data_IF_914650491364
#
_entry.id   IF_914650491364
#
_cell.length_a   1.000
_cell.length_b   1.000
_cell.length_c   1.000
_cell.angle_alpha   90.00
_cell.angle_beta   90.00
_cell.angle_gamma   90.00
#
_symmetry.space_group_name_H-M   'P 1'
#
loop_
_entity.id
_entity.type
_entity.pdbx_description
1 polymer ?
#
# COMPACT_ATOMS: atom_id res chain seq x y z
N UNK A 1 -0.05 -8.59 -1.63
CA UNK A 1 -0.70 -7.34 -2.27
C UNK A 1 -1.45 -7.84 -3.54
N UNK A 2 -2.79 -7.49 -4.19
CA UNK A 2 -3.23 -8.38 -5.37
C UNK A 2 -3.01 -8.13 -6.44
N UNK A 3 -2.17 -8.70 -7.34
CA UNK A 3 -1.13 -8.53 -7.98
C UNK A 3 -2.37 -7.68 -9.48
N UNK A 4 -3.60 -8.44 -9.65
CA UNK A 4 -4.21 -7.84 -10.51
C UNK A 4 -4.77 -6.27 -10.60
N UNK A 5 -5.35 -6.22 -8.99
CA UNK A 5 -5.83 -4.69 -8.29
C UNK A 5 -5.01 -3.67 -8.65
N UNK A 6 -3.39 -3.76 -8.13
CA UNK A 6 -2.23 -3.04 -8.40
C UNK A 6 -2.02 -2.72 -9.42
N UNK A 7 -2.49 -3.66 -10.34
CA UNK A 7 -2.15 -3.46 -11.97
C UNK A 7 -3.05 -2.49 -12.62
N UNK A 8 -4.45 -2.36 -11.72
CA UNK A 8 -5.56 -1.64 -13.00
C UNK A 8 -5.16 -0.47 -11.99
N UNK A 9 -4.55 0.04 -10.90
CA UNK A 9 -4.44 1.01 -9.88
C UNK A 9 -3.69 1.62 -10.81
N UNK A 10 -2.51 0.99 -10.97
CA UNK A 10 -1.44 1.84 -11.79
C UNK A 10 -1.99 2.22 -12.97
N UNK A 11 -2.71 1.75 -13.80
CA UNK A 11 -2.89 1.91 -15.10
C UNK A 11 -3.99 3.52 -14.97
N UNK A 12 -4.75 3.49 -13.61
CA UNK A 12 -5.86 4.12 -13.10
C UNK A 12 -4.79 5.71 -12.54
N UNK A 13 -3.75 5.67 -11.94
CA UNK A 13 -2.92 6.39 -11.21
C UNK A 13 -2.15 7.47 -12.54
N UNK A 14 -1.48 6.37 -13.50
CA UNK A 14 -1.07 6.84 -14.32
C UNK A 14 -1.97 7.73 -15.62
N UNK A 15 -3.59 7.47 -15.90
CA UNK A 15 -4.19 8.08 -16.65
C UNK A 15 -4.47 9.40 -15.70
N UNK A 16 -4.40 9.41 -14.58
CA UNK A 16 -4.43 10.89 -14.14
C UNK A 16 -2.89 11.40 -13.96
N UNK A 17 -2.27 11.50 -14.42
CA UNK A 17 -1.15 11.87 -14.73
C UNK A 17 0.00 11.76 -13.36
N UNK A 18 -0.44 10.60 -12.35
CA UNK A 18 -0.02 10.61 -10.92
C UNK A 18 1.38 9.76 -11.71
N UNK A 19 2.90 10.31 -11.09
CA UNK A 19 4.15 9.87 -11.30
C UNK A 19 4.94 9.53 -9.94
N UNK A 20 6.06 8.49 -9.69
CA UNK A 20 6.60 8.96 -8.34
C UNK A 20 6.09 8.25 -7.65
N UNK A 21 6.06 8.92 -6.37
CA UNK A 21 5.45 9.02 -4.95
C UNK A 21 4.10 9.11 -4.74
N UNK A 22 3.09 9.91 -5.96
CA UNK A 22 2.09 10.31 -6.14
C UNK A 22 1.60 8.52 -6.45
N UNK A 23 2.31 8.04 -7.43
CA UNK A 23 1.34 6.94 -8.18
C UNK A 23 1.30 5.53 -6.87
N UNK A 24 2.40 6.07 -6.02
CA UNK A 24 3.13 4.41 -5.23
C UNK A 24 1.72 4.80 -3.87
N UNK A 25 1.69 6.69 -3.32
CA UNK A 25 0.29 6.69 -2.38
C UNK A 25 -0.66 6.19 -2.85
N UNK A 26 -1.29 6.54 -4.02
CA UNK A 26 -2.37 5.94 -4.74
C UNK A 26 -2.77 4.83 -5.03
N UNK A 27 -2.17 4.06 -4.94
CA UNK A 27 -1.80 2.49 -5.38
C UNK A 27 -2.04 2.24 -3.58
N UNK A 28 -1.21 2.54 -2.79
CA UNK A 28 -1.90 1.93 -1.38
C UNK A 28 -2.59 2.37 -0.86
N UNK A 29 -3.04 3.51 -0.65
CA UNK A 29 -4.26 4.04 0.16
C UNK A 29 -5.43 3.57 -0.99
N UNK A 30 -5.44 3.03 -1.78
CA UNK A 30 -6.41 2.06 -2.69
C UNK A 30 -6.83 1.04 -2.36
N UNK A 31 -5.68 0.39 -2.29
CA UNK A 31 -5.54 -1.49 -1.79
C UNK A 31 -6.18 -1.20 -0.22
N UNK A 32 -5.40 -0.06 0.61
CA UNK A 32 -6.22 0.05 2.07
C UNK A 32 -7.76 0.36 2.38
N UNK A 33 -8.14 0.81 1.35
CA UNK A 33 -9.68 1.02 0.80
C UNK A 33 -10.59 -0.15 0.79
N UNK A 34 -9.84 -1.35 -0.27
CA UNK A 34 -10.57 -2.45 -0.24
C UNK A 34 -10.22 -3.90 1.09
N UNK A 35 -9.51 -3.07 1.85
CA UNK A 35 -9.79 -3.96 3.08
C UNK A 35 -8.34 -5.09 3.01
N UNK A 36 -7.30 -4.42 1.70
CA UNK A 36 -5.88 -5.42 1.92
C UNK A 36 -5.41 -5.35 3.27
N UNK A 37 -4.58 -6.25 3.71
CA UNK A 37 -3.49 -6.08 4.77
C UNK A 37 -2.51 -6.48 3.66
N UNK A 38 -1.36 -5.90 4.28
CA UNK A 38 -0.20 -6.61 3.62
C UNK A 38 0.74 -7.64 4.71
N UNK A 39 0.75 -8.95 3.92
CA UNK A 39 1.19 -9.71 4.64
C UNK A 39 2.52 -9.73 5.92
N UNK A 40 3.64 -8.95 5.36
CA UNK A 40 5.02 -8.42 5.91
C UNK A 40 4.18 -7.44 6.64
N UNK A 41 3.78 -7.43 8.01
CA UNK A 41 3.60 -6.27 8.90
C UNK A 41 4.91 -6.48 9.62
N UNK A 42 5.78 -5.77 10.01
CA UNK A 42 6.97 -6.24 10.72
C UNK A 42 6.12 -5.94 11.58
N UNK A 43 6.20 -6.97 12.83
CA UNK A 43 6.09 -7.23 14.33
C UNK A 43 6.83 -5.84 14.73
N UNK A 44 6.23 -4.66 15.77
CA UNK A 44 6.79 -3.87 16.54
C UNK A 44 7.25 -4.65 17.42
N UNK A 45 8.68 -5.41 17.31
CA UNK A 45 9.64 -6.10 18.44
C UNK A 45 9.29 -5.45 19.44
N UNK A 46 8.37 -5.55 20.58
CA UNK A 46 7.77 -4.66 21.57
C UNK A 46 9.26 -4.40 22.26
N UNK A 47 10.10 -2.93 22.44
CA UNK A 47 10.52 -2.64 23.85
C UNK A 47 9.42 -2.31 24.90
N UNK A 48 9.55 -3.74 25.76
CA UNK A 48 8.61 -3.79 26.69
C UNK A 48 9.52 -4.55 28.08
N UNK A 49 10.61 -4.15 28.08
CA UNK A 49 12.08 -4.81 28.73
C UNK A 49 11.74 -3.62 29.86
N UNK A 50 11.36 -4.56 31.09
CA UNK A 50 11.41 -3.57 32.26
C UNK A 50 11.12 -2.21 32.60
N UNK A 51 9.98 -1.77 33.42
CA UNK A 51 10.00 -0.69 34.02
C UNK A 51 9.67 -1.10 35.99
#
# INVERSE_FOLDING_TARGET
MPKALEAELKGRAISKGLTGERKNAYVYGSLRKTGWVPSHQRKKKGWAANL
#
